data_IF_539223049292
#
_entry.id   IF_539223049292
#
_cell.length_a   1.000
_cell.length_b   1.000
_cell.length_c   1.000
_cell.angle_alpha   90.00
_cell.angle_beta   90.00
_cell.angle_gamma   90.00
#
_symmetry.space_group_name_H-M   'P 1'
#
loop_
_entity.id
_entity.type
_entity.pdbx_description
1 polymer ?
#
# COMPACT_ATOMS: atom_id res chain seq x y z
N UNK A 1 31.17 -3.92 2.51
CA UNK A 1 29.77 -4.43 2.82
C UNK A 1 29.11 -3.28 2.52
N UNK A 2 28.96 -2.36 0.90
CA UNK A 2 27.92 -1.83 0.46
C UNK A 2 26.57 -1.53 0.88
N UNK A 3 26.47 -0.32 1.97
CA UNK A 3 24.63 -0.27 2.04
C UNK A 3 24.26 0.49 1.32
N UNK A 4 23.15 0.10 0.41
CA UNK A 4 22.51 0.70 -0.88
C UNK A 4 21.97 1.77 0.15
N UNK A 5 23.01 3.21 -0.92
CA UNK A 5 22.38 4.39 -0.67
C UNK A 5 20.91 4.13 -0.51
N UNK A 6 19.86 4.76 0.42
CA UNK A 6 18.35 5.35 -0.12
C UNK A 6 18.02 5.88 -1.03
N UNK A 7 18.00 5.60 -2.50
CA UNK A 7 17.65 6.16 -3.72
C UNK A 7 16.21 6.25 -3.46
N UNK A 8 16.25 7.90 -3.63
CA UNK A 8 15.10 8.79 -3.84
C UNK A 8 14.15 7.85 -3.72
N UNK A 9 12.81 7.83 -3.63
CA UNK A 9 11.32 7.29 -4.48
C UNK A 9 10.15 8.58 -4.78
N UNK A 10 9.33 8.56 -5.86
CA UNK A 10 8.41 9.21 -5.49
C UNK A 10 7.31 9.33 -4.77
N UNK A 11 7.27 7.48 -4.38
CA UNK A 11 5.75 6.86 -3.36
C UNK A 11 6.83 6.26 -1.94
N UNK A 12 6.44 7.32 -1.16
CA UNK A 12 6.64 7.00 0.37
C UNK A 12 6.23 5.05 0.16
N UNK A 13 6.94 4.51 1.24
CA UNK A 13 6.72 3.49 1.90
C UNK A 13 5.13 2.92 2.27
N UNK A 14 4.70 4.09 3.26
CA UNK A 14 3.16 3.97 3.35
C UNK A 14 2.19 3.67 2.19
N UNK A 15 2.48 4.98 1.09
CA UNK A 15 1.72 5.03 -0.36
C UNK A 15 1.81 3.23 -1.35
N UNK A 16 3.07 2.79 -0.64
CA UNK A 16 3.39 1.60 -1.55
C UNK A 16 2.68 0.35 -0.86
N UNK A 17 2.91 0.22 0.15
CA UNK A 17 2.05 -0.86 0.92
C UNK A 17 0.47 -0.44 0.89
N UNK A 18 0.36 1.05 1.01
CA UNK A 18 -1.55 0.88 0.97
C UNK A 18 -2.04 0.83 -0.48
N UNK A 19 -1.04 0.82 -1.42
CA UNK A 19 -1.10 0.30 -2.86
C UNK A 19 -1.31 -1.07 -3.06
N UNK A 20 -0.07 -1.89 -2.47
CA UNK A 20 -0.47 -3.12 -2.57
C UNK A 20 -1.15 -4.27 -1.64
N UNK A 21 -1.93 -3.56 -0.38
CA UNK A 21 -3.09 -3.63 0.35
C UNK A 21 -4.21 -3.78 -0.36
N UNK A 22 -4.16 -2.67 -1.32
CA UNK A 22 -5.77 -2.46 -2.09
C UNK A 22 -5.87 -3.74 -3.53
N UNK A 23 -4.58 -4.16 -3.42
CA UNK A 23 -4.84 -5.50 -4.80
C UNK A 23 -4.26 -6.46 -4.03
N UNK A 24 -4.10 -6.83 -3.18
CA UNK A 24 -4.23 -7.93 -2.05
C UNK A 24 -4.49 -7.83 -0.79
N UNK A 25 -5.35 -7.89 -1.00
CA UNK A 25 -6.38 -7.66 0.85
C UNK A 25 -5.94 -8.81 1.84
N UNK A 26 -5.28 -9.97 1.41
CA UNK A 26 -5.13 -11.04 1.84
C UNK A 26 -3.72 -11.37 2.19
N UNK A 27 -3.09 -10.39 1.76
CA UNK A 27 -1.28 -10.71 1.90
C UNK A 27 -1.24 -10.56 3.70
N UNK A 28 0.00 -11.31 3.83
CA UNK A 28 0.68 -11.28 4.54
C UNK A 28 1.34 -10.03 4.98
N UNK A 29 2.27 -9.70 6.31
CA UNK A 29 2.63 -8.62 5.97
C UNK A 29 4.35 -8.98 5.78
N UNK A 30 4.61 -10.14 6.01
CA UNK A 30 6.04 -10.78 5.54
C UNK A 30 5.76 -10.80 3.90
N UNK A 31 4.37 -10.44 3.11
CA UNK A 31 4.36 -11.08 1.69
C UNK A 31 4.80 -9.63 1.45
N UNK A 32 3.73 -8.68 1.86
CA UNK A 32 3.96 -7.37 1.93
C UNK A 32 5.90 -6.62 1.87
N UNK A 33 5.86 -7.05 2.60
CA UNK A 33 7.69 -6.69 3.32
C UNK A 33 8.82 -6.91 1.88
N UNK A 34 8.38 -8.14 1.82
CA UNK A 34 9.08 -9.01 0.86
C UNK A 34 8.93 -8.04 -0.67
N UNK A 35 7.61 -8.12 -1.13
CA UNK A 35 7.30 -7.22 -2.37
C UNK A 35 7.94 -5.40 -2.13
N UNK A 36 7.82 -5.07 -1.48
CA UNK A 36 8.10 -3.60 -1.21
C UNK A 36 9.59 -3.34 -1.08
N UNK A 37 10.21 -4.27 -0.41
CA UNK A 37 11.68 -3.93 -0.12
C UNK A 37 11.83 -3.65 1.32
N UNK A 38 11.19 -3.54 1.83
CA UNK A 38 11.23 -3.10 3.64
C UNK A 38 11.08 -4.44 4.37
N UNK A 39 11.81 -3.85 6.02
CA UNK A 39 11.27 -5.10 6.55
C UNK A 39 10.13 -5.20 7.57
N UNK A 40 9.82 -6.19 7.02
CA UNK A 40 8.67 -6.96 8.15
C UNK A 40 8.35 -6.09 9.37
N UNK A 41 9.06 -5.94 10.06
CA UNK A 41 8.76 -4.83 11.33
C UNK A 41 8.43 -3.14 11.11
N UNK A 42 9.03 -3.19 10.03
CA UNK A 42 8.47 -1.65 8.86
C UNK A 42 7.08 -1.36 8.42
N UNK A 43 6.81 -3.19 7.83
CA UNK A 43 5.51 -2.95 7.09
C UNK A 43 4.17 -3.20 8.45
N UNK A 44 4.85 -3.95 9.21
CA UNK A 44 3.82 -3.63 10.67
C UNK A 44 3.95 -2.50 11.23
N UNK A 45 4.77 -1.55 11.34
CA UNK A 45 4.91 -0.16 11.69
C UNK A 45 3.35 0.21 10.67
N UNK A 46 4.22 0.69 9.14
CA UNK A 46 2.94 1.22 8.47
C UNK A 46 1.53 0.83 8.11
N UNK A 47 1.36 -0.75 8.53
CA UNK A 47 -0.38 -1.48 8.56
C UNK A 47 -0.85 -0.51 9.53
N UNK A 48 -0.07 -0.39 10.75
CA UNK A 48 -1.11 0.11 12.13
C UNK A 48 -0.98 1.29 12.12
N UNK A 49 -0.05 2.18 11.79
CA UNK A 49 -0.36 3.67 11.25
C UNK A 49 -1.44 3.65 10.16
N UNK A 50 -1.59 3.01 9.08
CA UNK A 50 -2.78 3.35 8.22
C UNK A 50 -4.07 2.60 8.92
N UNK A 51 -3.80 2.08 9.68
CA UNK A 51 -5.19 1.58 10.47
C UNK A 51 -5.70 2.28 11.42
N UNK A 52 -4.44 2.82 12.47
CA UNK A 52 -5.01 4.32 13.20
C UNK A 52 -5.74 5.02 12.35
N UNK A 53 -5.22 5.76 11.41
CA UNK A 53 -5.78 6.67 10.74
C UNK A 53 -6.75 6.25 9.92
N UNK A 54 -7.45 5.30 9.64
CA UNK A 54 -8.70 5.24 9.12
C UNK A 54 -8.24 4.40 7.67
N UNK A 55 -7.27 4.54 6.65
CA UNK A 55 -7.05 4.21 5.71
C UNK A 55 -7.03 2.70 5.34
N UNK A 56 -7.11 1.66 5.90
CA UNK A 56 -7.94 0.43 6.30
C UNK A 56 -8.22 0.03 7.55
N UNK A 57 -8.64 -0.81 7.13
CA UNK A 57 -9.51 -1.64 8.25
C UNK A 57 -9.39 -2.96 8.04
N UNK A 58 -8.53 -3.45 9.26
CA UNK A 58 -7.61 -5.00 9.41
C UNK A 58 -9.19 -5.80 10.04
N UNK A 59 -9.51 -7.08 9.14
CA UNK A 59 -10.44 -8.63 10.04
C UNK A 59 -9.61 -9.36 10.30
N UNK A 60 -9.63 -10.04 10.95
CA UNK A 60 -9.28 -11.74 11.05
C UNK A 60 -10.27 -12.37 10.57
N UNK A 61 -9.62 -13.07 9.44
CA UNK A 61 -10.47 -14.43 8.85
C UNK A 61 -9.50 -15.84 9.02
N UNK A 62 -9.98 -16.66 10.21
CA UNK A 62 -9.15 -17.59 10.85
C UNK A 62 -7.82 -17.08 11.61
N UNK A 63 -6.57 -17.95 10.54
CA UNK A 63 -5.50 -17.47 11.14
C UNK A 63 -4.66 -16.51 10.16
N UNK A 64 -5.64 -15.83 9.19
CA UNK A 64 -4.64 -14.68 8.53
C UNK A 64 -5.68 -13.28 8.74
N UNK A 65 -4.85 -12.26 8.35
CA UNK A 65 -5.95 -11.07 7.90
C UNK A 65 -6.26 -10.34 6.97
N UNK A 66 -7.26 -10.31 6.99
CA UNK A 66 -7.80 -9.19 5.32
C UNK A 66 -8.32 -7.86 5.87
N UNK A 67 -7.64 -7.27 4.98
CA UNK A 67 -7.47 -5.77 5.03
C UNK A 67 -8.38 -4.91 3.87
N UNK A 68 -9.19 -4.31 4.12
CA UNK A 68 -10.18 -3.22 3.23
C UNK A 68 -9.43 -2.03 3.71
N UNK A 69 -9.28 -1.38 2.26
CA UNK A 69 -8.89 0.18 2.26
C UNK A 69 -10.12 0.60 2.17
N UNK A 70 -9.33 2.23 2.84
CA UNK A 70 -10.89 3.39 2.71
C UNK A 70 -11.01 3.80 1.68
N UNK A 71 -11.02 4.00 0.40
CA UNK A 71 -10.79 4.73 -0.93
C UNK A 71 -11.40 6.42 -0.59
N UNK A 72 -12.20 7.16 -0.05
CA UNK A 72 -12.93 8.02 0.31
C UNK A 72 -12.01 8.98 1.31
N UNK A 73 -10.77 8.67 1.65
CA UNK A 73 -10.07 9.42 2.41
C UNK A 73 -9.35 9.89 1.57
N UNK A 74 -8.74 11.54 1.86
CA UNK A 74 -8.21 12.30 1.61
C UNK A 74 -6.75 11.67 1.89
N UNK A 75 -5.70 12.52 0.81
CA UNK A 75 -4.21 12.52 1.60
C UNK A 75 -4.23 13.18 1.92
N UNK A 76 -2.77 13.00 3.15
CA UNK A 76 -2.86 13.71 4.65
C UNK A 76 -2.23 15.08 4.50
N UNK A 77 -0.82 15.32 2.91
CA UNK A 77 -0.54 16.51 3.24
C UNK A 77 -1.86 17.36 2.53
N UNK A 78 -1.28 18.64 3.23
CA UNK A 78 -2.31 19.85 3.70
C UNK A 78 -2.31 20.43 1.89
N UNK A 79 -1.63 20.27 1.54
CA UNK A 79 -1.57 20.89 -0.26
C UNK A 79 -2.98 19.74 -1.10
N UNK A 80 -3.05 18.83 -0.74
CA UNK A 80 -3.36 17.91 -1.06
C UNK A 80 -4.78 16.88 -0.64
N UNK A 81 -4.97 17.68 -0.03
CA UNK A 81 -6.72 17.28 0.96
C UNK A 81 -7.99 17.35 -0.51
N UNK A 82 -8.00 17.74 -1.51
CA UNK A 82 -8.65 17.50 -2.03
C UNK A 82 -8.81 16.09 -3.37
N UNK A 83 -7.52 15.29 -2.83
CA UNK A 83 -7.31 14.80 -3.57
C UNK A 83 -7.60 13.25 -2.82
N UNK A 84 -8.50 12.25 -3.26
CA UNK A 84 -9.05 11.51 -2.54
C UNK A 84 -8.09 10.10 -2.79
N UNK A 85 -7.73 8.97 -1.63
CA UNK A 85 -6.58 8.00 -2.19
C UNK A 85 -6.98 6.99 -2.87
N UNK A 86 -8.44 6.72 -3.44
CA UNK A 86 -8.63 6.54 -4.82
C UNK A 86 -7.83 6.45 -6.18
N UNK A 87 -8.19 7.95 -6.18
CA UNK A 87 -7.47 8.64 -7.78
C UNK A 87 -5.68 7.90 -7.24
N UNK A 88 -5.43 8.34 -5.85
CA UNK A 88 -3.62 7.80 -6.04
C UNK A 88 -3.43 6.25 -6.45
N UNK A 89 -4.35 5.75 -5.71
CA UNK A 89 -4.09 4.04 -5.98
C UNK A 89 -4.17 3.53 -7.96
N UNK A 90 -5.71 4.09 -8.44
CA UNK A 90 -6.31 4.01 -9.50
C UNK A 90 -4.47 4.70 -10.39
N UNK A 91 -3.81 5.96 -10.24
CA UNK A 91 -3.02 5.92 -10.62
C UNK A 91 -2.19 5.30 -10.38
N UNK A 92 -1.40 4.39 -9.83
CA UNK A 92 -0.90 3.33 -9.20
C UNK A 92 -0.95 2.19 -9.88
N UNK A 93 -1.99 2.17 -9.92
CA UNK A 93 -2.69 0.39 -10.71
C UNK A 93 -2.09 0.49 -12.40
N UNK A 94 -1.33 -0.04 -12.60
CA UNK A 94 -0.76 -0.36 -14.17
C UNK A 94 -2.05 -1.59 -14.47
N UNK A 95 -2.75 -0.38 -15.62
CA UNK A 95 -4.00 -1.38 -16.84
C UNK A 95 -2.95 -1.69 -17.46
N UNK A 96 -2.18 -2.67 -17.42
CA UNK A 96 -1.46 -3.01 -18.31
C UNK A 96 -1.94 -3.30 -19.48
N UNK A 97 -0.83 -2.57 -20.19
CA UNK A 97 -1.91 -2.15 -21.95
C UNK A 97 -1.48 -3.63 -22.70
N UNK A 98 -0.46 -4.10 -22.38
CA UNK A 98 -0.06 -5.75 -22.97
C UNK A 98 -0.66 -6.72 -22.76
N UNK A 99 -1.76 -7.01 -21.72
CA UNK A 99 -2.85 -7.52 -21.12
C UNK A 99 -3.66 -7.81 -22.12
N UNK A 100 -4.39 -6.56 -22.99
CA UNK A 100 -5.36 -5.94 -24.06
C UNK A 100 -4.68 -7.17 -25.23
N UNK A 101 -3.63 -7.52 -25.36
CA UNK A 101 -3.23 -7.84 -26.90
C UNK A 101 -2.81 -9.46 -26.90
N UNK A 102 -3.29 -10.15 -25.73
CA UNK A 102 -2.82 -11.58 -25.18
C UNK A 102 -4.32 -12.44 -25.50
N UNK A 103 -5.48 -11.73 -26.56
CA UNK A 103 -6.73 -12.62 -26.30
C UNK A 103 -6.77 -12.88 -28.30
#
# INVERSE_FOLDING_TARGET
MTTPSARWTFITNHGLVLSFIFHNPRSTAREIASYIGVTERTTHKIISDLEVEGYIERRREGRRNVYRVNPSLPLRHHTKQDVMVEELLEALTTKNPQAALAN
#
